data_IF_790319498463
#
_entry.id   IF_790319498463
#
_cell.length_a   1.000
_cell.length_b   1.000
_cell.length_c   1.000
_cell.angle_alpha   90.00
_cell.angle_beta   90.00
_cell.angle_gamma   90.00
#
_symmetry.space_group_name_H-M   'P 1'
#
loop_
_entity.id
_entity.type
_entity.pdbx_description
1 polymer ?
#
# COMPACT_ATOMS: atom_id res chain seq x y z
N UNK A 1 -0.04 -0.47 14.46
CA UNK A 1 -1.27 -1.19 14.68
C UNK A 1 -1.74 0.27 13.62
N UNK A 2 -2.80 -0.30 12.51
CA UNK A 2 -3.40 0.34 12.07
C UNK A 2 -4.90 0.15 13.07
N UNK A 3 -5.68 1.32 13.47
CA UNK A 3 -6.63 1.27 14.66
C UNK A 3 -8.20 0.34 13.38
N UNK A 4 -8.95 0.00 13.90
CA UNK A 4 -10.12 -0.25 13.02
C UNK A 4 -11.38 0.41 13.17
N UNK A 5 -11.69 1.40 11.92
CA UNK A 5 -12.82 2.42 11.89
C UNK A 5 -13.74 2.39 11.10
N UNK A 6 -15.19 3.00 11.16
CA UNK A 6 -16.08 2.85 10.94
C UNK A 6 -16.80 4.03 10.20
N UNK A 7 -17.40 4.27 9.38
CA UNK A 7 -17.76 5.23 8.64
C UNK A 7 -19.77 5.07 8.55
N UNK A 8 -20.33 5.50 9.55
CA UNK A 8 -21.86 5.47 9.49
C UNK A 8 -22.55 6.80 8.94
N UNK A 9 -23.84 6.75 7.93
CA UNK A 9 -24.59 7.72 7.57
C UNK A 9 -25.98 7.39 8.12
N UNK A 10 -26.23 8.08 9.01
CA UNK A 10 -27.50 8.12 9.12
C UNK A 10 -28.71 8.48 8.22
N UNK A 11 -29.87 8.43 8.65
CA UNK A 11 -30.77 8.59 7.70
C UNK A 11 -31.00 10.90 7.88
N UNK A 12 -30.18 11.23 8.25
CA UNK A 12 -30.78 12.69 8.22
C UNK A 12 -29.54 12.82 7.42
N UNK A 13 -28.67 12.31 6.47
CA UNK A 13 -27.45 12.79 5.64
C UNK A 13 -26.22 13.15 7.08
N UNK A 14 -26.43 12.92 8.47
CA UNK A 14 -25.10 12.65 9.24
C UNK A 14 -24.35 11.64 9.22
N UNK A 15 -22.87 12.12 8.68
CA UNK A 15 -21.65 10.77 8.78
C UNK A 15 -21.16 10.80 10.65
N UNK A 16 -20.64 9.82 10.73
CA UNK A 16 -20.13 9.76 12.04
C UNK A 16 -18.85 8.85 11.78
N UNK A 17 -17.91 9.02 12.28
CA UNK A 17 -16.80 8.18 12.51
C UNK A 17 -16.57 7.91 13.66
N UNK A 18 -16.31 6.80 13.51
CA UNK A 18 -15.84 5.99 14.28
C UNK A 18 -14.45 5.21 14.82
N UNK A 19 -13.77 4.80 15.90
CA UNK A 19 -13.09 4.03 16.42
C UNK A 19 -13.13 3.21 16.40
N UNK A 20 -12.78 2.03 16.09
CA UNK A 20 -12.85 0.56 16.90
C UNK A 20 -12.08 0.37 17.47
N UNK A 21 -11.25 0.22 19.13
CA UNK A 21 -10.06 0.10 19.31
C UNK A 21 -10.63 -1.16 20.27
N UNK A 22 -9.86 -1.88 20.12
CA UNK A 22 -9.40 -3.49 20.60
C UNK A 22 -8.93 -2.95 21.95
N UNK A 23 -9.36 -3.17 22.82
CA UNK A 23 -8.45 -3.48 24.36
C UNK A 23 -7.53 -4.27 24.33
N UNK A 24 -6.32 -4.07 24.92
CA UNK A 24 -4.98 -4.80 25.00
C UNK A 24 -5.52 -6.61 25.76
N UNK A 25 -6.62 -6.17 26.33
CA UNK A 25 -6.53 -6.74 27.54
C UNK A 25 -8.66 -7.87 27.24
N UNK A 26 -8.44 -7.53 25.72
CA UNK A 26 -9.99 -9.02 25.72
C UNK A 26 -11.16 -8.95 26.40
N UNK A 27 -10.95 -7.38 26.96
CA UNK A 27 -12.23 -7.27 28.00
C UNK A 27 -13.24 -6.48 26.67
N UNK A 28 -13.13 -6.55 25.72
CA UNK A 28 -14.44 -5.80 24.91
C UNK A 28 -13.77 -5.00 23.97
N UNK A 29 -14.48 -4.22 22.86
CA UNK A 29 -14.00 -3.06 21.85
C UNK A 29 -14.73 -1.85 22.61
N UNK A 30 -13.61 -0.79 22.33
CA UNK A 30 -14.11 0.12 23.04
C UNK A 30 -14.12 1.36 21.22
N UNK A 31 -15.61 1.93 21.98
CA UNK A 31 -15.77 2.26 20.54
C UNK A 31 -16.32 3.98 20.71
N UNK A 32 -15.10 4.66 20.41
CA UNK A 32 -14.85 6.17 20.24
C UNK A 32 -15.54 7.03 19.16
N UNK A 33 -16.36 7.72 19.58
CA UNK A 33 -16.72 8.65 18.03
C UNK A 33 -15.65 9.83 18.00
N UNK A 34 -15.12 9.79 16.85
CA UNK A 34 -13.84 10.86 16.53
C UNK A 34 -14.47 11.87 15.72
N UNK A 35 -15.57 11.88 15.47
CA UNK A 35 -16.76 13.06 14.98
C UNK A 35 -17.84 13.04 13.78
N UNK A 36 -18.86 13.92 14.33
CA UNK A 36 -20.15 13.82 13.64
C UNK A 36 -20.26 15.05 12.47
N UNK A 37 -20.68 15.05 11.68
CA UNK A 37 -20.28 15.74 10.36
C UNK A 37 -21.95 15.44 9.36
N UNK A 38 -21.97 17.00 8.68
CA UNK A 38 -22.99 16.40 8.22
C UNK A 38 -22.65 16.56 6.48
N UNK A 39 -23.05 15.91 5.62
CA UNK A 39 -22.34 15.40 4.14
C UNK A 39 -22.21 16.85 3.69
N UNK A 40 -22.81 17.90 3.39
CA UNK A 40 -22.09 19.17 3.02
C UNK A 40 -21.47 20.16 3.51
N UNK A 41 -20.29 19.33 5.00
CA UNK A 41 -19.23 19.86 5.87
C UNK A 41 -18.21 19.27 4.61
N UNK A 42 -17.97 18.40 4.12
CA UNK A 42 -17.25 17.80 3.16
C UNK A 42 -16.63 18.41 2.13
N UNK A 43 -15.33 19.42 2.14
CA UNK A 43 -15.30 19.84 1.30
C UNK A 43 -14.44 19.08 -0.23
N UNK A 44 -13.58 18.13 0.61
CA UNK A 44 -13.07 17.17 -0.84
C UNK A 44 -13.08 15.92 -0.47
N UNK A 45 -12.74 15.03 -1.53
CA UNK A 45 -12.25 13.52 -1.18
C UNK A 45 -11.53 13.04 -2.01
N UNK A 46 -10.19 12.94 -1.71
CA UNK A 46 -8.91 12.21 -2.25
C UNK A 46 -8.93 11.17 -2.48
N UNK A 47 -8.58 10.67 -3.39
CA UNK A 47 -8.60 9.14 -3.47
C UNK A 47 -7.30 8.78 -4.05
N UNK A 48 -6.30 7.07 -4.19
CA UNK A 48 -5.87 7.15 -4.35
C UNK A 48 -5.24 5.53 -3.97
N UNK A 49 -3.96 4.64 -4.25
CA UNK A 49 -3.35 3.31 -3.86
C UNK A 49 -3.90 3.07 -4.73
N UNK A 50 -4.65 2.76 -5.81
CA UNK A 50 -5.36 1.87 -6.84
C UNK A 50 -6.73 2.20 -6.28
N UNK A 51 -7.40 2.82 -5.38
CA UNK A 51 -8.60 2.89 -4.81
C UNK A 51 -8.10 2.24 -3.76
N UNK A 52 -7.38 1.82 -2.62
CA UNK A 52 -7.24 1.54 -1.39
C UNK A 52 -7.38 2.72 -0.20
N UNK A 53 -6.76 3.66 -0.77
CA UNK A 53 -6.89 4.90 0.26
C UNK A 53 -7.60 5.79 -0.23
N UNK A 54 -8.09 6.26 0.65
CA UNK A 54 -9.35 7.64 1.22
C UNK A 54 -9.17 8.46 2.18
N UNK A 55 -8.85 9.78 1.02
CA UNK A 55 -8.80 11.59 2.61
C UNK A 55 -9.96 11.98 2.20
N UNK A 56 -10.27 12.24 3.35
CA UNK A 56 -11.67 13.10 3.46
C UNK A 56 -11.47 14.18 4.46
N UNK A 57 -11.43 15.34 3.41
CA UNK A 57 -11.42 16.81 4.04
C UNK A 57 -12.70 17.46 4.35
N UNK A 58 -12.80 17.52 5.81
CA UNK A 58 -13.72 18.62 6.03
C UNK A 58 -13.50 20.20 6.13
N UNK A 59 -14.55 20.98 5.66
CA UNK A 59 -14.26 22.45 5.51
C UNK A 59 -13.91 23.04 6.92
N UNK A 60 -14.20 22.22 7.74
CA UNK A 60 -13.76 22.90 9.33
C UNK A 60 -11.76 22.53 9.40
N UNK A 61 -11.76 22.18 8.56
CA UNK A 61 -10.02 22.00 8.49
C UNK A 61 -9.68 20.42 8.91
N UNK A 62 -10.81 19.67 9.50
CA UNK A 62 -10.45 18.29 10.04
C UNK A 62 -9.88 17.41 8.72
N UNK A 63 -9.05 16.39 8.85
CA UNK A 63 -8.87 15.17 7.60
C UNK A 63 -8.88 14.08 8.22
N UNK A 64 -9.14 12.96 7.46
CA UNK A 64 -9.13 11.72 7.96
C UNK A 64 -9.02 11.18 6.41
N UNK A 65 -7.88 9.96 7.20
CA UNK A 65 -7.20 8.78 5.54
C UNK A 65 -7.93 7.53 6.50
N UNK A 66 -8.30 7.29 5.27
CA UNK A 66 -8.99 5.89 5.32
C UNK A 66 -7.96 4.77 4.69
N UNK A 67 -7.44 3.56 5.04
CA UNK A 67 -7.09 2.37 4.32
C UNK A 67 -7.84 1.25 4.15
N UNK A 68 -8.39 1.08 3.33
CA UNK A 68 -9.58 0.00 3.13
C UNK A 68 -8.70 -1.24 3.06
N UNK A 69 -8.83 -2.32 3.21
CA UNK A 69 -8.64 -3.57 3.06
C UNK A 69 -9.02 -4.39 1.54
N UNK A 70 -9.45 -3.63 1.10
CA UNK A 70 -10.47 -4.09 -0.29
C UNK A 70 -10.77 -3.03 -1.17
N UNK A 71 -10.96 -2.67 -2.43
CA UNK A 71 -11.20 -1.54 -3.44
C UNK A 71 -12.73 -1.67 -3.55
N UNK A 72 -13.08 -2.25 -3.13
CA UNK A 72 -15.08 -2.64 -2.90
C UNK A 72 -15.42 -1.92 -1.87
N UNK A 73 -14.53 -1.94 -0.76
CA UNK A 73 -15.02 -1.04 0.40
C UNK A 73 -14.83 0.48 0.44
N UNK A 74 -13.93 0.94 -0.36
CA UNK A 74 -13.21 2.04 -0.77
C UNK A 74 -14.97 2.53 -1.59
N UNK A 75 -14.95 1.79 -2.96
CA UNK A 75 -16.27 2.16 -3.34
C UNK A 75 -18.01 2.08 -2.57
N UNK A 76 -18.15 1.42 -1.89
CA UNK A 76 -18.69 1.43 -0.90
C UNK A 76 -18.92 2.89 0.36
N UNK A 77 -17.94 3.43 0.12
CA UNK A 77 -17.36 4.42 0.89
C UNK A 77 -17.67 5.55 0.36
N UNK A 78 -17.46 5.70 -0.61
CA UNK A 78 -17.87 6.81 -1.82
C UNK A 78 -19.22 6.96 -1.90
N UNK A 79 -19.99 5.25 -2.16
CA UNK A 79 -21.54 5.71 -2.29
C UNK A 79 -22.08 6.42 -1.18
N UNK A 80 -21.38 5.63 0.10
CA UNK A 80 -22.52 6.13 1.30
C UNK A 80 -22.24 7.72 1.52
N UNK A 81 -20.81 8.18 0.89
CA UNK A 81 -20.66 9.81 1.05
C UNK A 81 -21.44 10.69 -0.14
N UNK A 82 -22.53 10.10 -0.85
CA UNK A 82 -23.14 10.49 -2.10
C UNK A 82 -22.79 11.24 -3.02
N UNK A 83 -21.22 11.03 -3.07
CA UNK A 83 -20.37 11.48 -4.45
C UNK A 83 -20.61 11.05 -5.76
N UNK A 84 -21.82 9.95 -6.06
CA UNK A 84 -22.10 9.80 -7.43
C UNK A 84 -23.19 10.10 -7.50
N UNK A 85 -24.60 10.33 -6.75
CA UNK A 85 -25.97 10.47 -6.65
C UNK A 85 -26.38 12.13 -7.35
N UNK A 86 -26.54 12.15 -8.71
CA UNK A 86 -27.47 13.62 -9.43
C UNK A 86 -28.64 12.68 -8.49
N UNK A 87 -29.40 13.63 -7.95
CA UNK A 87 -29.93 14.87 -8.26
C UNK A 87 -30.65 15.77 -7.18
N UNK A 88 -30.40 17.35 -7.54
CA UNK A 88 -30.64 18.43 -6.57
C UNK A 88 -29.89 17.77 -5.17
N UNK A 89 -28.38 18.51 -5.57
CA UNK A 89 -27.47 19.13 -4.12
C UNK A 89 -26.53 20.08 -4.71
N UNK A 90 -26.29 20.86 -4.23
CA UNK A 90 -25.10 22.26 -3.76
C UNK A 90 -24.03 21.88 -3.50
N UNK A 91 -24.01 20.32 -3.30
CA UNK A 91 -22.40 19.69 -2.51
C UNK A 91 -21.40 20.22 -3.16
N UNK A 92 -20.40 21.35 -2.52
CA UNK A 92 -19.51 21.65 -3.11
C UNK A 92 -17.94 20.26 -3.05
N UNK A 93 -18.55 19.42 -2.79
CA UNK A 93 -17.29 18.14 -2.18
C UNK A 93 -16.91 17.80 -4.25
N UNK A 94 -15.50 18.25 -3.80
CA UNK A 94 -14.62 17.72 -5.18
C UNK A 94 -14.36 16.46 -4.56
N UNK A 95 -13.97 15.76 -6.04
CA UNK A 95 -13.15 14.22 -6.00
C UNK A 95 -12.29 14.16 -6.70
N UNK A 96 -10.91 13.65 -6.08
CA UNK A 96 -10.12 14.24 -6.87
C UNK A 96 -9.19 12.46 -6.88
N UNK A 97 -8.30 12.31 -7.94
CA UNK A 97 -7.69 10.91 -7.94
C UNK A 97 -5.91 11.26 -8.24
N UNK A 98 -5.06 10.35 -7.07
CA UNK A 98 -3.62 11.28 -6.80
C UNK A 98 -3.10 10.00 -7.44
N UNK A 99 -3.72 8.92 -8.47
CA UNK A 99 -2.73 8.36 -8.63
C UNK A 99 -1.67 8.26 -9.49
N UNK A 100 -1.91 9.62 -10.05
CA UNK A 100 -1.00 10.19 -11.05
C UNK A 100 0.02 10.55 -10.37
N UNK A 101 -0.29 11.01 -9.49
CA UNK A 101 0.62 11.86 -8.59
C UNK A 101 1.45 10.99 -7.28
N UNK A 102 1.06 9.68 -7.24
CA UNK A 102 1.50 8.58 -6.58
C UNK A 102 2.34 8.04 -7.60
N UNK A 103 2.41 8.08 -9.19
CA UNK A 103 3.22 7.41 -9.76
C UNK A 103 4.33 8.50 -9.81
N UNK A 104 4.40 9.81 -10.05
CA UNK A 104 5.69 10.74 -10.10
C UNK A 104 6.13 10.71 -8.76
N UNK A 105 5.82 10.50 -7.75
CA UNK A 105 6.62 10.56 -6.55
C UNK A 105 7.08 8.56 -6.13
N UNK A 106 6.57 8.28 -6.73
CA UNK A 106 7.17 6.44 -6.82
C UNK A 106 8.77 6.85 -7.86
N UNK A 107 8.27 7.43 -9.01
CA UNK A 107 9.38 7.51 -10.01
C UNK A 107 10.41 8.11 -9.80
N UNK A 108 10.52 9.26 -9.05
CA UNK A 108 10.90 10.17 -8.19
C UNK A 108 11.99 9.12 -6.70
N UNK A 109 11.05 8.21 -6.00
CA UNK A 109 12.02 7.40 -5.13
C UNK A 109 12.77 6.62 -5.61
N UNK A 110 12.29 6.02 -6.49
CA UNK A 110 13.17 4.58 -7.10
C UNK A 110 14.17 5.33 -7.99
N UNK A 111 14.02 6.71 -8.75
CA UNK A 111 15.46 7.05 -10.06
C UNK A 111 14.69 6.31 -10.78
N UNK A 112 14.11 6.03 -11.21
CA UNK A 112 13.75 5.66 -12.95
C UNK A 112 12.26 6.09 -12.92
N UNK A 113 12.13 5.90 -14.25
CA UNK A 113 11.07 6.22 -15.31
C UNK A 113 10.21 4.91 -15.49
N UNK A 114 9.07 5.22 -15.08
CA UNK A 114 8.23 3.94 -15.17
C UNK A 114 7.70 4.01 -16.39
N UNK A 115 8.50 3.72 -17.36
CA UNK A 115 8.02 3.50 -19.03
C UNK A 115 6.93 2.52 -19.81
N UNK A 116 7.35 1.73 -18.87
CA UNK A 116 6.90 0.37 -18.81
C UNK A 116 5.92 0.06 -18.18
N UNK A 117 5.31 0.84 -16.78
CA UNK A 117 4.49 0.85 -16.02
C UNK A 117 4.33 0.04 -14.78
N UNK A 118 3.28 0.10 -13.90
CA UNK A 118 3.50 -0.52 -12.59
C UNK A 118 2.70 -1.90 -12.77
N UNK A 119 2.78 -3.11 -12.52
CA UNK A 119 2.30 -4.39 -13.45
C UNK A 119 1.11 -4.51 -11.57
N UNK A 120 1.85 -4.07 -10.66
CA UNK A 120 1.64 -4.95 -9.90
C UNK A 120 1.55 -4.03 -9.11
N UNK A 121 0.44 -3.25 -7.83
CA UNK A 121 0.38 -2.81 -6.14
C UNK A 121 -0.90 -3.16 -5.65
N UNK A 122 0.11 -3.36 -4.19
CA UNK A 122 -0.90 -3.69 -3.29
C UNK A 122 -0.34 -3.45 -2.10
N UNK A 123 -1.14 -2.62 -1.00
CA UNK A 123 -1.03 -2.50 0.66
C UNK A 123 -0.43 -3.96 1.38
N UNK A 124 0.65 -4.24 1.91
CA UNK A 124 0.83 -5.46 2.46
C UNK A 124 1.41 -5.34 3.39
N UNK A 125 1.56 -6.40 4.56
CA UNK A 125 2.54 -6.76 5.43
C UNK A 125 3.30 -7.44 5.50
N UNK A 126 4.53 -6.25 5.67
CA UNK A 126 5.81 -6.77 5.27
C UNK A 126 6.59 -7.00 6.13
N UNK A 127 7.51 -8.26 6.35
CA UNK A 127 8.34 -8.68 7.34
C UNK A 127 9.55 -9.29 6.19
N UNK A 128 11.22 -8.77 6.83
CA UNK A 128 12.59 -9.61 6.16
C UNK A 128 13.52 -9.52 7.40
N UNK A 129 14.36 -10.94 7.25
CA UNK A 129 14.82 -11.05 8.44
C UNK A 129 16.10 -10.08 9.11
N UNK A 130 16.45 -8.59 7.53
CA UNK A 130 16.97 -7.96 8.73
C UNK A 130 16.33 -6.71 9.73
N UNK A 131 15.10 -7.27 10.17
CA UNK A 131 14.01 -6.29 10.53
C UNK A 131 14.68 -6.84 12.06
N UNK A 132 15.03 -6.24 13.05
CA UNK A 132 15.54 -6.15 14.45
C UNK A 132 14.54 -6.76 15.15
N UNK A 133 13.35 -6.47 15.07
CA UNK A 133 11.94 -6.01 15.61
C UNK A 133 11.01 -7.58 14.76
N UNK A 134 10.60 -8.18 15.58
CA UNK A 134 9.06 -9.35 14.96
C UNK A 134 8.34 -8.78 14.42
N UNK A 135 8.23 -7.61 14.58
CA UNK A 135 6.90 -6.41 13.73
C UNK A 135 6.63 -6.42 12.28
N UNK A 136 5.51 -7.00 11.98
CA UNK A 136 4.82 -6.62 10.82
C UNK A 136 4.62 -5.34 10.28
N UNK A 137 5.26 -4.99 9.38
CA UNK A 137 4.91 -3.76 8.99
C UNK A 137 4.50 -3.13 7.86
N UNK A 138 3.54 -2.35 7.56
CA UNK A 138 2.69 -2.03 6.52
C UNK A 138 3.35 -1.33 5.40
N UNK A 139 3.59 -1.96 4.44
CA UNK A 139 4.27 -1.32 3.19
C UNK A 139 3.58 -1.71 2.08
N UNK A 140 3.71 -0.81 1.22
CA UNK A 140 3.77 -0.71 -0.30
C UNK A 140 4.52 -1.80 -1.19
N UNK A 141 3.83 -2.34 -1.74
CA UNK A 141 4.88 -3.56 -3.00
C UNK A 141 4.16 -3.30 -4.12
N UNK A 142 5.18 -2.96 -5.52
CA UNK A 142 4.96 -2.59 -6.57
C UNK A 142 5.51 -3.42 -7.23
N UNK A 143 5.21 -4.18 -8.68
CA UNK A 143 6.01 -4.71 -9.46
C UNK A 143 5.97 -4.20 -10.62
N UNK A 144 7.16 -3.97 -10.92
CA UNK A 144 7.68 -3.30 -12.05
C UNK A 144 8.78 -3.94 -12.61
N UNK A 145 9.18 -3.90 -14.05
CA UNK A 145 9.71 -4.47 -15.15
C UNK A 145 10.86 -5.97 -14.37
N UNK A 146 9.74 -6.49 -13.83
CA UNK A 146 10.48 -7.81 -13.24
C UNK A 146 11.31 -7.79 -12.15
N UNK A 147 11.17 -6.28 -11.41
CA UNK A 147 11.78 -5.73 -10.03
C UNK A 147 10.82 -5.74 -9.36
N UNK A 148 10.30 -6.43 -8.07
CA UNK A 148 9.69 -6.07 -6.62
C UNK A 148 10.15 -4.79 -6.19
N UNK A 149 9.34 -3.91 -6.07
CA UNK A 149 9.91 -2.90 -5.19
C UNK A 149 8.89 -2.78 -3.78
N UNK A 150 9.45 -2.48 -2.39
CA UNK A 150 8.79 -2.37 -1.47
C UNK A 150 9.40 -1.05 -0.80
N UNK A 151 8.20 -0.05 -0.66
CA UNK A 151 8.50 1.28 -0.09
C UNK A 151 7.71 1.24 1.20
N UNK A 152 8.14 2.49 1.96
CA UNK A 152 7.32 2.75 2.97
C UNK A 152 6.51 4.37 2.33
N UNK A 153 5.20 4.02 2.88
CA UNK A 153 3.97 5.20 2.27
C UNK A 153 3.73 6.59 4.18
N UNK A 154 4.36 7.61 3.76
CA UNK A 154 3.99 8.59 4.47
C UNK A 154 2.31 8.72 4.27
N UNK A 155 1.65 8.51 4.78
CA UNK A 155 0.11 8.58 4.57
C UNK A 155 -0.28 9.67 5.08
N UNK A 156 0.20 10.54 5.67
CA UNK A 156 -0.09 11.79 6.41
C UNK A 156 -0.24 12.90 5.23
N UNK A 157 1.06 12.47 4.39
CA UNK A 157 1.07 13.09 3.04
C UNK A 157 0.16 12.84 1.97
N UNK A 158 -0.27 11.77 1.63
CA UNK A 158 -1.58 11.56 0.68
C UNK A 158 -2.73 12.64 1.18
N UNK A 159 -2.89 12.59 -0.47
CA UNK A 159 -3.92 13.73 -1.20
C UNK A 159 -3.64 15.56 -0.02
N UNK A 160 -2.50 15.49 0.03
CA UNK A 160 -2.13 16.80 0.53
C UNK A 160 -1.80 17.69 -0.84
N UNK A 161 -2.23 19.21 -0.49
CA UNK A 161 -1.97 20.03 -1.91
C UNK A 161 0.05 20.00 -1.96
N UNK A 162 0.23 20.34 -3.54
CA UNK A 162 1.75 20.47 -3.45
C UNK A 162 2.24 21.08 -2.62
N UNK A 163 1.83 22.23 -2.41
CA UNK A 163 2.52 23.29 -1.59
C UNK A 163 2.36 23.50 0.53
N UNK A 164 1.86 22.36 0.24
CA UNK A 164 2.00 21.50 1.35
C UNK A 164 2.63 19.84 1.59
N UNK A 165 3.36 19.52 0.85
CA UNK A 165 4.66 18.51 0.65
C UNK A 165 5.57 18.94 1.42
N UNK A 166 5.53 18.39 3.07
CA UNK A 166 6.65 19.04 3.57
C UNK A 166 8.31 18.73 3.17
N UNK A 167 9.38 18.37 4.44
CA UNK A 167 10.39 17.95 3.79
C UNK A 167 10.77 17.13 3.57
N UNK A 168 9.49 15.60 4.07
CA UNK A 168 9.80 14.47 4.07
C UNK A 168 9.13 13.89 2.64
N UNK A 169 9.69 13.18 2.08
CA UNK A 169 8.73 12.26 0.65
C UNK A 169 8.19 11.75 1.30
N UNK A 170 6.62 11.48 0.57
CA UNK A 170 5.76 10.87 0.31
C UNK A 170 5.95 8.77 -0.07
N UNK A 171 6.71 8.52 -0.74
CA UNK A 171 7.47 7.46 -0.66
C UNK A 171 9.11 7.15 -0.04
N UNK A 172 9.43 6.14 0.83
CA UNK A 172 10.89 6.24 1.47
C UNK A 172 11.01 4.71 0.76
N UNK A 173 12.04 4.46 -0.13
CA UNK A 173 12.37 3.05 -0.37
C UNK A 173 13.10 2.30 0.45
N UNK A 174 12.84 0.91 0.85
CA UNK A 174 13.49 0.30 1.85
C UNK A 174 13.77 -1.31 1.03
N UNK A 175 13.59 -1.77 0.39
CA UNK A 175 13.82 -2.86 0.21
C UNK A 175 13.30 -3.22 -1.71
N UNK A 176 14.44 -3.78 -2.36
CA UNK A 176 13.74 -4.45 -3.63
C UNK A 176 14.22 -5.80 -4.17
N UNK A 177 13.39 -6.66 -4.87
CA UNK A 177 13.83 -7.98 -5.35
C UNK A 177 13.49 -8.08 -6.77
N UNK A 178 14.77 -8.39 -7.35
CA UNK A 178 14.66 -9.50 -8.73
C UNK A 178 13.69 -10.71 -9.16
N UNK A 179 12.94 -10.40 -9.76
CA UNK A 179 12.14 -11.95 -9.67
C UNK A 179 12.81 -12.67 -9.88
N UNK A 180 13.64 -12.71 -11.46
CA UNK A 180 14.62 -13.98 -11.77
C UNK A 180 15.37 -15.06 -10.27
N UNK A 181 15.89 -13.73 -9.44
CA UNK A 181 16.73 -14.09 -8.15
C UNK A 181 15.55 -14.40 -7.22
N UNK A 182 14.58 -15.14 -7.06
CA UNK A 182 13.66 -15.54 -6.20
C UNK A 182 14.07 -17.17 -6.62
N UNK A 183 14.13 -17.88 -5.41
CA UNK A 183 14.76 -19.16 -5.43
C UNK A 183 13.23 -19.99 -5.08
N UNK A 184 13.05 -19.53 -4.06
CA UNK A 184 11.94 -20.77 -3.72
C UNK A 184 10.28 -19.32 -2.74
N UNK A 185 9.43 -20.01 -3.31
CA UNK A 185 8.10 -19.10 -3.21
C UNK A 185 6.99 -20.38 -2.48
N UNK A 186 6.77 -19.85 -0.93
CA UNK A 186 6.05 -20.87 0.03
C UNK A 186 4.84 -19.91 0.32
N UNK A 187 3.72 -21.05 -0.09
CA UNK A 187 2.54 -19.93 -0.21
C UNK A 187 1.76 -20.52 1.04
N UNK A 188 0.94 -19.93 2.02
CA UNK A 188 0.44 -19.94 3.14
C UNK A 188 -1.14 -19.34 2.80
N UNK A 189 -1.89 -19.91 2.22
CA UNK A 189 -3.23 -19.21 1.61
C UNK A 189 -3.92 -18.60 2.95
N UNK A 190 -4.47 -20.06 3.50
CA UNK A 190 -5.38 -19.67 5.11
C UNK A 190 -4.88 -18.18 6.22
N UNK A 191 -3.22 -17.97 5.78
CA UNK A 191 -2.76 -17.04 6.17
C UNK A 191 -2.64 -15.61 5.73
N UNK A 192 -3.30 -15.62 3.98
CA UNK A 192 -2.58 -14.85 3.15
C UNK A 192 -1.19 -14.44 2.94
N UNK A 193 -0.35 -15.38 3.83
CA UNK A 193 0.91 -14.95 3.71
C UNK A 193 1.46 -15.68 2.57
N UNK A 194 2.80 -15.13 2.26
CA UNK A 194 3.45 -15.63 1.13
C UNK A 194 5.31 -15.32 1.50
N UNK A 195 6.43 -16.59 1.72
CA UNK A 195 7.24 -16.04 2.05
C UNK A 195 8.15 -16.32 0.48
N UNK A 196 8.96 -15.23 0.35
CA UNK A 196 9.68 -15.38 -0.96
C UNK A 196 11.40 -15.72 -0.37
N UNK A 197 11.92 -16.46 -0.98
CA UNK A 197 13.31 -17.05 -0.13
C UNK A 197 14.19 -16.48 -1.75
N UNK A 198 15.49 -15.72 -1.53
CA UNK A 198 15.53 -14.80 -2.37
C UNK A 198 17.33 -14.96 -2.62
N UNK A 199 17.90 -14.92 -3.80
CA UNK A 199 19.31 -15.35 -3.98
C UNK A 199 19.72 -13.60 -3.69
N UNK A 200 21.22 -13.81 -3.12
CA UNK A 200 21.71 -12.50 -3.10
C UNK A 200 22.13 -12.19 -4.79
N UNK A 201 22.07 -11.32 -4.86
CA UNK A 201 22.77 -9.78 -5.59
C UNK A 201 23.53 -9.35 -4.96
N UNK A 202 24.90 -8.92 -5.12
CA UNK A 202 25.29 -7.87 -4.27
C UNK A 202 24.38 -6.50 -4.44
N UNK A 203 24.37 -6.22 -3.12
CA UNK A 203 23.84 -4.50 -2.63
C UNK A 203 25.06 -3.91 -2.72
N UNK A 204 25.18 -3.60 -4.31
CA UNK A 204 25.57 -2.44 -4.40
C UNK A 204 24.07 -1.49 -4.67
N UNK A 205 24.60 -0.62 -3.47
CA UNK A 205 24.02 0.79 -3.91
C UNK A 205 23.31 0.71 -5.06
N UNK A 206 22.29 1.09 -6.05
CA UNK A 206 21.83 0.87 -6.88
C UNK A 206 21.35 2.25 -7.28
N UNK A 207 22.81 3.46 -6.76
CA UNK A 207 22.50 4.23 -7.71
C UNK A 207 22.52 4.15 -9.18
N UNK A 208 21.42 4.00 -9.44
CA UNK A 208 21.03 3.91 -10.81
C UNK A 208 21.48 5.26 -11.50
N UNK A 209 22.53 5.35 -11.67
CA UNK A 209 23.31 6.09 -12.07
C UNK A 209 24.51 6.63 -11.63
N UNK A 210 25.75 5.70 -11.48
CA UNK A 210 27.28 5.69 -11.47
C UNK A 210 27.89 5.42 -11.19
N UNK A 211 28.43 4.55 -12.14
CA UNK A 211 29.77 3.66 -12.15
C UNK A 211 31.05 4.21 -11.52
N UNK A 212 31.34 3.35 -9.98
CA UNK A 212 32.45 3.15 -9.75
C UNK A 212 32.70 2.07 -9.01
N UNK A 213 33.44 0.93 -9.57
CA UNK A 213 34.23 -0.34 -9.32
C UNK A 213 34.93 -0.23 -7.98
N UNK A 214 34.21 -1.12 -6.92
CA UNK A 214 35.07 -0.87 -5.64
C UNK A 214 34.84 -2.71 -4.92
N UNK A 215 35.89 -3.55 -5.52
CA UNK A 215 35.18 -4.69 -4.99
C UNK A 215 35.41 -5.06 -3.10
N UNK A 216 34.48 -5.01 -2.91
CA UNK A 216 34.04 -5.38 -1.57
C UNK A 216 33.46 -6.86 -1.46
N UNK A 217 34.25 -7.50 -0.68
CA UNK A 217 33.98 -9.26 -0.57
C UNK A 217 32.65 -9.36 0.69
N UNK A 218 31.70 -9.57 -0.08
CA UNK A 218 30.21 -9.29 0.68
C UNK A 218 29.96 -11.08 0.95
N UNK A 219 29.87 -11.64 1.88
CA UNK A 219 29.37 -12.59 2.51
C UNK A 219 27.69 -12.66 2.16
N UNK A 220 27.94 -14.06 1.33
CA UNK A 220 26.57 -14.71 1.17
C UNK A 220 26.06 -15.28 2.13
N UNK A 221 24.61 -14.60 2.19
CA UNK A 221 23.42 -14.84 2.83
C UNK A 221 22.15 -14.60 1.91
N UNK A 222 21.32 -15.83 1.58
CA UNK A 222 19.85 -15.58 1.10
C UNK A 222 19.02 -14.80 2.39
N UNK A 223 18.29 -13.79 1.47
CA UNK A 223 17.16 -13.41 2.49
C UNK A 223 16.04 -13.69 2.13
N UNK A 224 15.00 -14.11 3.66
CA UNK A 224 13.63 -14.36 3.67
C UNK A 224 12.77 -13.03 3.33
N UNK A 225 11.94 -12.57 2.79
CA UNK A 225 10.87 -12.23 3.05
C UNK A 225 9.62 -12.44 3.26
N UNK A 226 8.79 -12.51 4.25
CA UNK A 226 7.22 -12.73 4.92
C UNK A 226 6.87 -11.16 4.23
N UNK A 227 5.37 -11.49 3.77
CA UNK A 227 4.36 -10.79 2.92
C UNK A 227 2.80 -11.10 2.64
N UNK A 228 2.20 -10.98 3.88
CA UNK A 228 1.26 -10.89 4.26
C UNK A 228 -0.15 -10.09 3.65
N UNK A 229 -1.28 -10.45 2.84
CA UNK A 229 -2.06 -9.93 2.33
C UNK A 229 -3.35 -9.37 3.26
N UNK A 230 -3.95 -8.72 2.73
CA UNK A 230 -5.36 -8.49 3.03
C UNK A 230 -6.66 -9.08 2.52
N UNK A 231 -6.20 -9.56 1.13
CA UNK A 231 -7.49 -10.23 0.06
C UNK A 231 -6.14 -11.59 -0.46
N UNK A 232 -6.92 -12.56 -0.35
CA UNK A 232 -6.68 -13.58 -1.07
C UNK A 232 -6.33 -13.50 -2.57
N UNK A 233 -7.29 -13.06 -3.13
CA UNK A 233 -6.88 -12.68 -4.85
C UNK A 233 -6.28 -11.61 -5.05
N UNK A 234 -6.00 -10.76 -4.08
CA UNK A 234 -4.48 -10.10 -4.62
C UNK A 234 -3.62 -10.90 -4.51
N UNK A 235 -3.35 -11.96 -3.33
CA UNK A 235 -2.31 -12.91 -3.12
C UNK A 235 -1.81 -13.84 -4.50
N UNK A 236 -3.18 -14.29 -5.38
CA UNK A 236 -3.28 -15.10 -5.90
C UNK A 236 -2.82 -14.52 -7.28
N UNK A 237 -3.12 -13.37 -7.83
CA UNK A 237 -2.61 -12.50 -8.36
C UNK A 237 -1.50 -12.54 -8.69
N UNK A 238 -0.69 -11.91 -7.28
CA UNK A 238 0.86 -11.41 -7.56
C UNK A 238 1.58 -12.84 -7.26
N UNK A 239 0.93 -13.87 -7.13
CA UNK A 239 1.59 -15.16 -7.43
C UNK A 239 1.96 -15.63 -8.54
N UNK A 240 0.58 -15.45 -9.45
CA UNK A 240 0.28 -15.69 -10.85
C UNK A 240 1.32 -14.96 -11.72
N UNK A 241 1.43 -13.81 -11.13
CA UNK A 241 2.22 -12.43 -12.39
C UNK A 241 3.54 -12.81 -12.12
N UNK A 242 4.18 -13.32 -10.33
CA UNK A 242 5.61 -13.80 -10.63
C UNK A 242 6.32 -14.78 -10.90
N UNK A 243 5.34 -15.74 -11.23
CA UNK A 243 5.28 -17.24 -12.54
C UNK A 243 5.45 -16.69 -13.96
N UNK A 244 4.49 -16.03 -14.20
CA UNK A 244 4.34 -15.22 -15.49
C UNK A 244 5.84 -14.81 -16.35
N UNK A 245 6.16 -13.73 -15.22
CA UNK A 245 7.61 -13.13 -15.36
C UNK A 245 8.35 -13.92 -15.02
N UNK A 246 8.68 -15.15 -14.11
CA UNK A 246 9.94 -15.61 -13.83
C UNK A 246 10.16 -16.63 -14.96
N UNK A 247 9.14 -17.26 -15.48
CA UNK A 247 8.50 -17.87 -16.90
C UNK A 247 9.34 -17.36 -17.79
N UNK A 248 9.12 -16.16 -17.93
CA UNK A 248 9.86 -15.11 -19.41
C UNK A 248 11.65 -14.99 -18.93
N UNK A 249 11.56 -14.95 -18.06
CA UNK A 249 13.39 -14.60 -17.61
C UNK A 249 14.09 -15.72 -17.30
N UNK A 250 13.52 -16.84 -16.42
CA UNK A 250 14.54 -17.68 -16.52
C UNK A 250 14.45 -18.94 -17.40
N UNK A 251 15.19 -20.09 -17.09
CA UNK A 251 14.85 -21.49 -17.82
C UNK A 251 14.59 -22.51 -16.96
N UNK A 252 14.21 -22.10 -15.88
CA UNK A 252 14.51 -23.29 -14.47
C UNK A 252 12.64 -22.32 -14.01
N UNK A 253 12.14 -24.03 -13.80
CA UNK A 253 10.76 -23.29 -13.11
C UNK A 253 11.19 -23.06 -11.52
N UNK A 254 10.13 -21.74 -11.38
CA UNK A 254 10.03 -21.61 -9.95
C UNK A 254 9.50 -22.41 -8.78
N UNK A 255 10.63 -22.72 -7.84
CA UNK A 255 9.98 -23.70 -6.93
C UNK A 255 8.56 -23.17 -5.90
N UNK A 256 7.76 -23.84 -6.17
CA UNK A 256 6.41 -23.19 -5.29
C UNK A 256 6.45 -24.69 -4.38
N UNK A 257 5.96 -23.89 -3.13
CA UNK A 257 5.63 -25.28 -1.79
C UNK A 257 4.50 -24.21 -1.49
N UNK A 258 3.22 -25.05 -1.38
CA UNK A 258 1.83 -25.08 -0.62
C UNK A 258 2.03 -25.52 0.55
N UNK A 259 1.36 -24.41 1.62
CA UNK A 259 1.73 -25.52 3.22
C UNK A 259 -0.38 -24.94 3.63
#
# INVERSE_FOLDING_TARGET
MCSEAALLKSCNNKLYLQLIDGTKDGLGNVWRILGCYRLDEIREVVTGLGMQAMRINMEDGVTYVFVTRAVEVSRYLLGLLNIFGSSVSTVRCSLQSWEHIQVELLEKCICRSLKSGIYFYSMVLFWQDKCEGKSWLSRSLFVIEGLIVVCFENLVQFGSSRDDLGSLPYYHFDTHCLIQNILELVIEPKNRCLTLITGNVPSENISIGESKKGRLQVNMRSCTWKIKWFSEDYLLRFVSLLKAIHLGSSASPLRIKCS
#
